data_IF_943090912253
#
_entry.id   IF_943090912253
#
_cell.length_a   1.000
_cell.length_b   1.000
_cell.length_c   1.000
_cell.angle_alpha   90.00
_cell.angle_beta   90.00
_cell.angle_gamma   90.00
#
_symmetry.space_group_name_H-M   'P 1'
#
loop_
_entity.id
_entity.type
_entity.pdbx_description
1 polymer ?
#
# COMPACT_ATOMS: atom_id res chain seq x y z
N UNK A 1 1.06 1.20 33.66
CA UNK A 1 0.63 1.16 32.23
C UNK A 1 1.56 0.50 31.45
N UNK A 2 0.49 -0.58 30.75
CA UNK A 2 1.01 -1.99 30.41
C UNK A 2 1.62 -1.29 29.19
N UNK A 3 2.69 -2.26 28.14
CA UNK A 3 3.12 -2.20 27.24
C UNK A 3 2.30 -2.68 25.79
N UNK A 4 2.00 -1.83 24.91
CA UNK A 4 1.16 -2.79 24.17
C UNK A 4 1.96 -3.31 23.06
N UNK A 5 1.71 -4.45 22.23
CA UNK A 5 2.38 -5.02 21.30
C UNK A 5 2.34 -4.10 19.90
N UNK A 6 3.34 -4.60 19.12
CA UNK A 6 3.94 -4.00 17.82
C UNK A 6 4.55 -4.64 17.03
N UNK A 7 3.30 -5.27 17.00
CA UNK A 7 3.34 -6.15 15.76
C UNK A 7 2.68 -5.40 13.96
N UNK A 8 2.48 -6.03 13.24
CA UNK A 8 2.37 -5.66 11.74
C UNK A 8 0.69 -5.10 11.87
N UNK A 9 -0.23 -5.35 12.85
CA UNK A 9 -1.21 -5.31 12.76
C UNK A 9 -2.11 -4.44 14.02
N UNK A 10 -0.72 -4.29 14.61
CA UNK A 10 -1.00 -3.40 15.67
C UNK A 10 -2.12 -2.01 15.41
N UNK A 11 -3.13 -1.78 16.43
CA UNK A 11 -3.98 -0.50 16.13
C UNK A 11 -4.42 -0.52 14.78
N UNK A 12 -4.70 -1.93 13.61
CA UNK A 12 -4.82 -1.64 12.43
C UNK A 12 -6.25 -1.77 12.85
N UNK A 13 -7.35 -1.86 13.67
CA UNK A 13 -8.54 -2.10 13.20
C UNK A 13 -9.51 -1.07 12.19
N UNK A 14 -9.71 0.04 12.72
CA UNK A 14 -10.23 0.17 11.41
C UNK A 14 -9.70 0.81 9.97
N UNK A 15 -8.36 0.48 9.85
CA UNK A 15 -7.45 0.78 8.30
C UNK A 15 -7.70 -0.38 7.78
N UNK A 16 -7.61 -1.67 8.35
CA UNK A 16 -7.78 -3.34 7.96
C UNK A 16 -10.01 -3.89 8.07
N UNK A 17 -10.32 -2.93 8.22
CA UNK A 17 -12.01 -3.47 8.05
C UNK A 17 -12.80 -3.29 7.15
N UNK A 18 -13.67 -4.14 6.42
CA UNK A 18 -14.29 -3.98 5.62
C UNK A 18 -13.40 -4.38 4.07
N UNK A 19 -13.38 -3.67 2.52
CA UNK A 19 -12.77 -4.13 1.77
C UNK A 19 -13.60 -5.21 0.41
N UNK A 20 -13.60 -4.45 -0.60
CA UNK A 20 -14.12 -5.58 -1.39
C UNK A 20 -12.57 -5.80 -3.24
N UNK A 21 -13.30 -6.95 -3.08
CA UNK A 21 -12.03 -7.51 -4.31
C UNK A 21 -12.84 -7.06 -5.83
N UNK A 22 -12.58 -6.20 -6.70
CA UNK A 22 -12.87 -6.19 -8.12
C UNK A 22 -11.43 -6.40 -8.44
N UNK A 23 -11.92 -7.39 -9.94
CA UNK A 23 -10.89 -7.85 -10.77
C UNK A 23 -10.50 -6.35 -11.62
N UNK A 24 -10.75 -5.13 -11.75
CA UNK A 24 -10.27 -3.93 -12.35
C UNK A 24 -9.37 -3.59 -11.55
N UNK A 25 -9.17 -3.65 -10.45
CA UNK A 25 -8.28 -3.41 -9.67
C UNK A 25 -6.93 -4.25 -10.05
N UNK A 26 -7.01 -5.62 -9.98
CA UNK A 26 -5.93 -6.15 -9.45
C UNK A 26 -5.28 -6.20 -11.13
N UNK A 27 -6.27 -6.21 -12.01
CA UNK A 27 -5.58 -5.91 -13.38
C UNK A 27 -4.89 -4.56 -13.59
N UNK A 28 -5.19 -3.20 -13.23
CA UNK A 28 -4.95 -2.01 -12.84
C UNK A 28 -3.25 -2.31 -13.28
N UNK A 29 -2.95 -1.15 -14.74
CA UNK A 29 -1.29 -1.19 -14.62
C UNK A 29 -1.34 0.49 -14.19
N UNK A 30 0.01 0.64 -13.84
CA UNK A 30 0.84 2.09 -13.35
C UNK A 30 2.16 1.91 -14.64
N UNK A 31 1.87 3.54 -14.77
CA UNK A 31 3.39 3.90 -16.01
C UNK A 31 4.43 4.24 -14.51
N UNK A 32 5.77 3.68 -15.19
CA UNK A 32 6.87 4.51 -14.44
C UNK A 32 6.47 6.03 -14.34
N UNK A 33 7.08 6.26 -13.43
CA UNK A 33 6.72 7.42 -13.06
C UNK A 33 5.83 8.62 -12.52
N UNK A 34 4.69 7.61 -12.35
CA UNK A 34 3.31 7.95 -11.90
C UNK A 34 3.09 8.02 -10.34
N UNK A 35 1.96 9.51 -10.49
CA UNK A 35 2.04 9.26 -8.72
C UNK A 35 0.53 8.33 -8.61
N UNK A 36 0.46 7.62 -7.28
CA UNK A 36 -0.35 6.96 -6.66
C UNK A 36 0.02 7.07 -5.25
N UNK A 37 -1.82 6.55 -4.94
CA UNK A 37 -1.77 6.77 -3.52
C UNK A 37 -1.72 5.29 -3.26
N UNK A 38 -0.90 4.91 -1.48
CA UNK A 38 -1.03 3.76 -1.32
C UNK A 38 -2.52 3.85 -0.77
N UNK A 39 -3.77 2.98 -0.74
CA UNK A 39 -4.98 2.41 -0.08
C UNK A 39 -4.57 0.76 0.00
N UNK A 40 -5.07 0.64 1.17
CA UNK A 40 -4.87 -1.06 1.59
C UNK A 40 -5.86 -1.72 1.30
N UNK A 41 -6.34 -2.18 0.36
CA UNK A 41 -7.65 -3.27 0.56
C UNK A 41 -7.40 -4.23 1.50
N UNK A 42 -8.32 -4.30 2.40
CA UNK A 42 -8.45 -5.48 3.62
C UNK A 42 -8.85 -6.74 2.95
N UNK A 43 -9.41 -6.67 1.82
CA UNK A 43 -10.15 -7.86 1.51
C UNK A 43 -8.93 -8.95 0.71
N UNK A 44 -7.52 -8.19 0.41
CA UNK A 44 -6.85 -8.85 -0.03
C UNK A 44 -5.41 -8.62 0.85
N UNK A 45 -4.74 -9.74 1.29
CA UNK A 45 -3.94 -9.74 2.22
C UNK A 45 -2.24 -10.09 1.22
N UNK A 46 -2.24 -10.38 -0.08
CA UNK A 46 -1.21 -11.12 -0.79
C UNK A 46 -0.52 -9.65 -1.43
N UNK A 47 0.64 -9.09 -0.89
CA UNK A 47 1.09 -8.13 -1.40
C UNK A 47 1.05 -6.45 -0.90
N UNK A 48 0.28 -6.88 0.57
CA UNK A 48 -0.25 -5.81 1.19
C UNK A 48 0.93 -5.25 2.22
N UNK A 49 0.91 -3.50 1.51
CA UNK A 49 2.27 -3.13 2.27
C UNK A 49 1.96 -2.80 3.66
N UNK A 50 3.22 -2.27 4.67
CA UNK A 50 2.71 -2.11 5.92
C UNK A 50 1.87 -1.26 6.28
N UNK A 51 0.44 -1.23 6.98
CA UNK A 51 -0.40 -0.12 7.51
C UNK A 51 0.12 1.09 8.41
N UNK A 52 1.28 1.36 8.33
CA UNK A 52 1.64 2.39 8.63
C UNK A 52 1.49 3.60 7.54
N UNK A 53 1.91 3.01 6.55
CA UNK A 53 1.93 3.92 4.96
C UNK A 53 0.78 4.41 4.03
N UNK A 54 -0.74 3.77 4.79
CA UNK A 54 -1.92 3.87 4.44
C UNK A 54 -1.98 5.66 4.18
N UNK A 55 -2.52 5.79 2.45
CA UNK A 55 -2.54 6.96 2.65
C UNK A 55 -1.55 8.00 2.51
N UNK A 56 -0.37 7.54 1.99
CA UNK A 56 0.61 7.90 1.51
C UNK A 56 0.82 8.24 -0.25
N UNK A 57 1.36 9.35 -0.63
CA UNK A 57 1.37 9.28 -2.34
C UNK A 57 2.38 9.11 -2.60
N UNK A 58 2.83 8.58 -3.56
CA UNK A 58 3.71 8.07 -3.93
C UNK A 58 4.66 8.21 -5.55
N UNK A 59 5.39 7.53 -6.02
CA UNK A 59 5.53 7.67 -7.37
C UNK A 59 5.85 6.23 -7.25
N UNK A 60 6.07 5.60 -8.62
CA UNK A 60 6.08 4.13 -9.01
C UNK A 60 7.25 4.17 -9.95
N UNK A 61 8.32 3.85 -9.36
CA UNK A 61 9.88 3.33 -9.65
C UNK A 61 10.02 2.37 -10.17
N UNK A 62 9.34 1.40 -10.55
CA UNK A 62 9.53 0.20 -11.56
C UNK A 62 8.62 -0.94 -11.19
N UNK A 63 8.61 -1.64 -12.02
CA UNK A 63 7.62 -3.30 -11.75
C UNK A 63 8.72 -3.91 -11.45
N UNK A 64 7.91 -4.93 -10.59
CA UNK A 64 8.26 -6.33 -9.87
C UNK A 64 7.66 -7.19 -10.21
N UNK A 65 7.88 -8.16 -11.21
CA UNK A 65 7.07 -9.13 -11.61
C UNK A 65 5.57 -8.57 -11.50
N UNK A 66 4.44 -8.85 -10.40
CA UNK A 66 3.23 -8.71 -10.99
C UNK A 66 2.83 -7.35 -9.83
N UNK A 67 3.37 -7.09 -9.18
CA UNK A 67 3.56 -5.76 -8.41
C UNK A 67 4.52 -4.56 -8.41
N UNK A 68 4.13 -3.11 -8.10
CA UNK A 68 5.19 -2.17 -8.16
C UNK A 68 5.73 -1.49 -7.46
N UNK A 69 6.88 -1.05 -7.33
CA UNK A 69 7.30 -0.51 -6.23
C UNK A 69 7.71 1.03 -6.35
N UNK A 70 6.59 1.44 -5.01
CA UNK A 70 6.53 2.78 -5.07
C UNK A 70 7.75 3.57 -3.65
N UNK A 71 8.15 4.65 -4.43
CA UNK A 71 8.63 5.56 -3.67
C UNK A 71 8.18 6.57 -3.23
N UNK A 72 8.42 6.90 -1.95
CA UNK A 72 7.46 7.97 -0.69
C UNK A 72 8.29 8.77 0.01
N UNK A 73 7.40 9.81 0.23
CA UNK A 73 8.60 10.41 1.36
C UNK A 73 7.89 10.13 2.58
N UNK A 74 8.51 9.56 3.72
CA UNK A 74 8.02 8.93 5.34
C UNK A 74 8.61 10.29 5.84
N UNK A 75 7.73 11.16 6.00
CA UNK A 75 8.64 12.69 6.72
C UNK A 75 9.74 12.92 5.69
N UNK A 76 11.11 12.91 6.68
CA UNK A 76 12.02 13.07 6.26
C UNK A 76 12.81 12.01 5.40
N UNK A 77 12.74 10.83 5.46
CA UNK A 77 12.93 9.89 5.14
C UNK A 77 12.13 9.17 3.43
N UNK A 78 13.20 9.08 2.64
CA UNK A 78 12.69 8.81 1.24
C UNK A 78 12.55 7.08 1.44
N UNK A 79 11.44 6.05 1.31
CA UNK A 79 11.26 5.13 0.96
C UNK A 79 10.72 4.48 0.02
N UNK A 80 11.06 2.89 -0.09
CA UNK A 80 10.72 2.59 -1.00
C UNK A 80 9.55 1.17 -0.77
N UNK A 81 8.59 0.85 -0.92
CA UNK A 81 7.57 -0.48 -0.75
C UNK A 81 7.24 -1.19 -2.31
N UNK A 82 6.92 -2.25 -1.37
CA UNK A 82 6.68 -3.20 -3.05
C UNK A 82 4.67 -3.69 -2.60
N UNK A 83 3.94 -3.45 -3.68
CA UNK A 83 2.69 -3.63 -3.52
C UNK A 83 2.15 -3.32 -4.76
N UNK A 84 1.13 -4.14 -4.71
CA UNK A 84 0.47 -5.21 -5.52
C UNK A 84 -0.77 -3.67 -6.41
N UNK A 85 -0.83 -4.22 -7.52
CA UNK A 85 -2.15 -2.75 -8.16
C UNK A 85 -3.79 -2.96 -7.16
N UNK A 86 -4.15 -3.95 -6.39
CA UNK A 86 -5.14 -3.77 -5.41
C UNK A 86 -5.09 -2.85 -4.30
N UNK A 87 -3.49 -2.58 -3.83
CA UNK A 87 -3.12 -1.69 -2.96
C UNK A 87 -2.83 -0.33 -3.21
N UNK A 88 -3.30 0.04 -4.47
CA UNK A 88 -2.86 1.23 -4.94
C UNK A 88 -3.81 1.92 -5.98
N UNK A 89 -4.10 3.58 -5.77
CA UNK A 89 -5.01 3.90 -6.80
C UNK A 89 -4.69 5.37 -7.22
N UNK A 90 -4.77 5.65 -7.96
CA UNK A 90 -4.62 6.53 -9.32
C UNK A 90 -4.71 8.18 -8.36
N UNK A 91 -3.70 9.10 -8.41
CA UNK A 91 -4.03 10.19 -7.62
C UNK A 91 -4.95 10.93 -8.26
#
# INVERSE_FOLDING_TARGET
MVRHSKGFRARTRKKLTGGEFSIADALQEFKLDEKVVIDLNAAVHKGMPHPRFQGQIGRVVEKRGRAFVVEFMDHEKKKQIIAKAEHLKRF
#
